data_IF_165146617321
#
_entry.id   IF_165146617321
#
_cell.length_a   1.000
_cell.length_b   1.000
_cell.length_c   1.000
_cell.angle_alpha   90.00
_cell.angle_beta   90.00
_cell.angle_gamma   90.00
#
_symmetry.space_group_name_H-M   'P 1'
#
loop_
_entity.id
_entity.type
_entity.pdbx_description
1 polymer ?
#
# COMPACT_ATOMS: atom_id res chain seq x y z
N UNK A 1 -25.06 7.04 7.22
CA UNK A 1 -25.68 5.92 6.81
C UNK A 1 -25.07 5.36 4.96
N UNK A 2 -25.37 6.90 3.65
CA UNK A 2 -24.51 7.18 2.69
C UNK A 2 -22.97 6.97 2.66
N UNK A 3 -22.25 7.51 3.47
CA UNK A 3 -20.57 7.23 3.19
C UNK A 3 -20.31 5.83 4.39
N UNK A 4 -20.82 5.42 5.45
CA UNK A 4 -20.75 4.17 5.55
C UNK A 4 -20.62 2.98 4.40
N UNK A 5 -21.55 3.51 3.30
CA UNK A 5 -21.97 2.10 2.41
C UNK A 5 -21.02 3.05 1.09
N UNK A 6 -20.77 4.07 1.24
CA UNK A 6 -19.29 4.32 -0.02
C UNK A 6 -18.30 3.73 0.06
N UNK A 7 -17.87 3.50 1.82
CA UNK A 7 -16.23 2.83 2.04
C UNK A 7 -16.19 1.40 1.49
N UNK A 8 -18.04 0.81 1.97
CA UNK A 8 -18.24 -0.34 1.46
C UNK A 8 -18.48 -1.11 0.00
N UNK A 9 -18.42 0.22 -0.94
CA UNK A 9 -19.02 -0.22 -1.96
C UNK A 9 -17.17 0.30 -2.68
N UNK A 10 -16.46 1.21 -2.30
CA UNK A 10 -15.06 0.82 -2.60
C UNK A 10 -13.87 -0.28 -2.07
N UNK A 11 -14.61 -0.86 -1.04
CA UNK A 11 -13.52 -2.11 -0.93
C UNK A 11 -14.14 -3.30 -1.65
N UNK A 12 -15.59 -3.18 -1.64
CA UNK A 12 -15.84 -4.45 -2.75
C UNK A 12 -15.22 -4.19 -4.26
N UNK A 13 -14.92 -3.20 -4.98
CA UNK A 13 -14.25 -2.99 -5.82
C UNK A 13 -12.87 -3.32 -5.91
N UNK A 14 -11.48 -2.93 -4.86
CA UNK A 14 -10.96 -3.34 -4.19
C UNK A 14 -10.99 -5.02 -4.51
N UNK A 15 -11.73 -5.41 -3.91
CA UNK A 15 -11.57 -7.42 -3.55
C UNK A 15 -11.98 -7.92 -4.35
N UNK A 16 -13.26 -7.61 -5.65
CA UNK A 16 -13.40 -7.87 -7.14
C UNK A 16 -12.16 -7.63 -7.92
N UNK A 17 -11.74 -6.74 -7.76
CA UNK A 17 -10.21 -6.39 -9.06
C UNK A 17 -8.93 -7.28 -8.06
N UNK A 18 -8.82 -7.38 -6.75
CA UNK A 18 -7.70 -8.07 -6.72
C UNK A 18 -7.89 -9.64 -6.95
N UNK A 19 -9.29 -10.39 -7.08
CA UNK A 19 -9.83 -11.27 -6.94
C UNK A 19 -10.32 -11.66 -8.66
N UNK A 20 -10.24 -10.86 -9.85
CA UNK A 20 -10.90 -11.23 -10.80
C UNK A 20 -9.40 -10.77 -11.68
N UNK A 21 -8.83 -9.94 -11.57
CA UNK A 21 -8.08 -9.07 -12.23
C UNK A 21 -7.09 -10.23 -13.14
N UNK A 22 -6.94 -10.61 -13.95
CA UNK A 22 -6.32 -11.97 -14.83
C UNK A 22 -4.58 -11.36 -15.01
N UNK A 23 -4.50 -10.29 -14.56
CA UNK A 23 -2.53 -9.43 -14.68
C UNK A 23 -2.43 -10.61 -12.96
N UNK A 24 -2.75 -10.43 -12.00
CA UNK A 24 -2.98 -10.64 -11.23
C UNK A 24 -3.50 -12.36 -10.36
N UNK A 25 -3.96 -12.75 -11.17
CA UNK A 25 -4.46 -14.14 -10.59
C UNK A 25 -3.25 -15.48 -10.70
N UNK A 26 -2.50 -15.41 -10.57
CA UNK A 26 -1.82 -16.40 -10.23
C UNK A 26 -0.33 -15.94 -10.57
N UNK A 27 0.60 -16.46 -10.34
CA UNK A 27 2.29 -16.43 -9.74
C UNK A 27 2.56 -16.16 -11.47
N UNK A 28 2.46 -16.64 -12.22
CA UNK A 28 2.87 -16.76 -14.01
C UNK A 28 2.02 -15.46 -14.25
N UNK A 29 1.36 -15.31 -14.24
CA UNK A 29 0.66 -13.42 -14.49
C UNK A 29 1.43 -12.79 -13.59
N UNK A 30 1.69 -12.80 -12.45
CA UNK A 30 2.31 -11.98 -11.65
C UNK A 30 3.68 -11.54 -12.32
N UNK A 31 4.32 -12.86 -12.79
CA UNK A 31 5.60 -12.73 -13.08
C UNK A 31 5.77 -11.99 -14.46
N UNK A 32 4.75 -11.88 -14.94
CA UNK A 32 5.04 -11.09 -16.55
C UNK A 32 4.88 -10.07 -16.47
N UNK A 33 4.01 -9.50 -15.10
CA UNK A 33 3.94 -7.92 -15.27
C UNK A 33 5.10 -7.34 -14.50
N UNK A 34 5.70 -8.26 -13.66
CA UNK A 34 7.32 -7.81 -12.94
C UNK A 34 8.60 -7.97 -13.80
N UNK A 35 7.67 -9.10 -14.90
CA UNK A 35 9.26 -9.07 -15.95
C UNK A 35 8.93 -7.75 -16.90
N UNK A 36 7.85 -7.24 -17.26
CA UNK A 36 7.38 -6.32 -17.96
C UNK A 36 8.48 -4.51 -17.70
N UNK A 37 7.62 -4.79 -16.53
CA UNK A 37 8.73 -3.39 -15.83
C UNK A 37 10.07 -3.53 -15.09
N UNK A 38 10.40 -4.72 -15.03
CA UNK A 38 11.44 -4.62 -14.50
C UNK A 38 12.87 -5.27 -15.13
N UNK A 39 12.52 -5.09 -16.74
CA UNK A 39 13.27 -5.60 -18.07
C UNK A 39 14.56 -5.79 -17.77
N UNK A 40 15.38 -4.52 -17.12
CA UNK A 40 16.28 -4.03 -17.07
C UNK A 40 17.44 -4.90 -16.05
N UNK A 41 16.39 -5.63 -14.76
CA UNK A 41 16.93 -5.68 -13.75
C UNK A 41 17.14 -7.53 -13.71
N UNK A 42 18.26 -8.22 -13.07
CA UNK A 42 18.75 -9.33 -12.95
C UNK A 42 17.27 -10.23 -12.87
N UNK A 43 17.37 -11.52 -13.39
CA UNK A 43 16.26 -12.50 -13.41
C UNK A 43 16.03 -12.75 -11.62
N UNK A 44 17.22 -12.76 -10.87
CA UNK A 44 16.97 -13.05 -9.82
C UNK A 44 16.44 -12.18 -8.79
N UNK A 45 16.47 -11.10 -9.18
CA UNK A 45 16.04 -9.81 -8.19
C UNK A 45 14.35 -9.87 -9.36
N UNK A 46 13.80 -9.64 -10.13
CA UNK A 46 12.61 -10.11 -10.45
C UNK A 46 11.80 -11.26 -10.17
N UNK A 47 12.32 -12.13 -9.79
CA UNK A 47 11.76 -13.91 -9.16
C UNK A 47 11.42 -13.35 -7.65
N UNK A 48 12.63 -12.98 -6.94
CA UNK A 48 12.17 -12.14 -5.63
C UNK A 48 11.10 -11.06 -5.67
N UNK A 49 11.20 -10.07 -6.88
CA UNK A 49 9.92 -9.39 -7.02
C UNK A 49 8.45 -9.99 -6.75
N UNK A 50 8.29 -10.90 -7.55
CA UNK A 50 7.24 -12.12 -8.08
C UNK A 50 6.94 -12.55 -6.94
N UNK A 51 7.89 -13.25 -5.53
CA UNK A 51 7.78 -13.71 -4.22
C UNK A 51 6.70 -12.62 -3.66
N UNK A 52 7.76 -11.59 -3.67
CA UNK A 52 6.88 -10.57 -2.28
C UNK A 52 5.74 -10.23 -3.16
N UNK A 53 5.53 -10.21 -4.20
CA UNK A 53 4.29 -9.20 -4.78
C UNK A 53 3.00 -10.65 -4.40
N UNK A 54 3.22 -11.45 -5.39
CA UNK A 54 2.52 -13.06 -4.74
C UNK A 54 2.13 -12.72 -3.13
N UNK A 55 2.97 -13.26 -2.32
CA UNK A 55 2.71 -12.82 -0.98
C UNK A 55 1.77 -11.44 0.06
N UNK A 56 2.09 -10.70 -0.54
CA UNK A 56 1.42 -9.61 -0.59
C UNK A 56 -0.02 -9.94 -0.73
N UNK A 57 -0.32 -10.10 -2.35
CA UNK A 57 -1.46 -10.49 -2.48
C UNK A 57 -2.41 -11.19 -1.64
N UNK A 58 -1.81 -12.69 -1.26
CA UNK A 58 -2.54 -13.42 -0.63
C UNK A 58 -3.03 -12.89 0.51
N UNK A 59 -2.14 -11.90 1.25
CA UNK A 59 -2.45 -11.35 2.67
C UNK A 59 -3.21 -10.93 2.46
N UNK A 60 -3.65 -10.18 1.25
CA UNK A 60 -4.76 -8.90 0.95
C UNK A 60 -6.25 -9.50 0.54
N UNK A 61 -6.25 -10.81 -0.57
CA UNK A 61 -7.08 -11.34 -0.56
C UNK A 61 -7.64 -12.15 0.56
N UNK A 62 -7.05 -12.70 1.53
CA UNK A 62 -7.15 -13.54 3.15
C UNK A 62 -8.20 -12.30 4.00
N UNK A 63 -8.03 -11.07 3.60
CA UNK A 63 -9.06 -10.02 4.12
C UNK A 63 -10.45 -9.56 3.25
N UNK A 64 -9.98 -10.36 2.03
CA UNK A 64 -11.38 -10.20 1.16
C UNK A 64 -12.45 -11.33 1.74
N UNK A 65 -14.25 -10.14 2.03
CA UNK A 65 -15.30 -10.66 2.80
C UNK A 65 -15.31 -10.18 3.99
N UNK A 66 -16.04 -10.92 4.90
CA UNK A 66 -17.19 -10.37 5.87
C UNK A 66 -17.09 -11.17 6.87
N UNK A 67 -16.56 -12.18 6.82
CA UNK A 67 -17.05 -13.44 7.62
C UNK A 67 -15.65 -13.29 8.71
N UNK A 68 -15.56 -11.99 9.84
CA UNK A 68 -14.46 -11.81 10.47
C UNK A 68 -14.64 -12.10 12.32
N UNK A 69 -15.96 -13.31 12.52
CA UNK A 69 -16.33 -13.68 13.78
C UNK A 69 -15.72 -15.14 14.32
N UNK A 70 -14.30 -15.47 13.34
CA UNK A 70 -14.30 -16.58 13.67
C UNK A 70 -13.22 -16.68 14.99
N UNK A 71 -13.40 -16.95 15.90
CA UNK A 71 -12.34 -17.41 17.03
C UNK A 71 -11.09 -17.72 16.66
N UNK A 72 -11.04 -18.51 15.78
CA UNK A 72 -9.88 -19.38 15.77
C UNK A 72 -8.71 -18.69 15.56
N UNK A 73 -7.45 -19.06 15.73
CA UNK A 73 -6.45 -18.74 15.94
C UNK A 73 -5.27 -17.82 14.39
N UNK A 74 -5.30 -17.26 14.19
CA UNK A 74 -4.79 -16.44 12.76
C UNK A 74 -6.35 -16.12 12.06
N UNK A 75 -7.20 -16.10 12.40
CA UNK A 75 -8.10 -15.22 11.93
C UNK A 75 -8.29 -14.05 11.90
N UNK A 76 -8.71 -12.57 10.92
CA UNK A 76 -8.81 -11.60 10.82
C UNK A 76 -9.73 -11.23 12.34
N UNK A 77 -9.22 -10.43 13.42
CA UNK A 77 -9.70 -9.45 14.45
C UNK A 77 -10.07 -8.11 14.05
N UNK A 78 -11.61 -7.85 13.78
CA UNK A 78 -12.13 -6.45 13.50
C UNK A 78 -11.58 -5.65 14.75
N UNK A 79 -10.68 -4.56 14.71
CA UNK A 79 -10.44 -3.54 15.81
C UNK A 79 -11.49 -2.31 15.87
N UNK A 80 -11.42 -1.75 13.99
CA UNK A 80 -12.50 -0.71 14.63
C UNK A 80 -13.12 -0.54 12.63
N UNK A 81 -13.96 0.08 12.81
CA UNK A 81 -14.74 -0.25 11.33
C UNK A 81 -15.64 1.32 11.43
N UNK A 82 -15.16 2.32 10.75
CA UNK A 82 -15.61 3.55 11.38
C UNK A 82 -16.58 3.97 9.26
N UNK A 83 -16.47 4.87 9.52
CA UNK A 83 -17.28 5.58 7.90
C UNK A 83 -15.98 5.96 7.01
N UNK A 84 -14.91 6.30 7.95
CA UNK A 84 -13.83 6.47 7.16
C UNK A 84 -12.29 5.26 6.74
N UNK A 85 -12.03 4.57 8.02
CA UNK A 85 -11.65 3.47 7.81
C UNK A 85 -11.59 1.96 8.38
N UNK A 86 -11.11 1.02 7.94
CA UNK A 86 -11.44 -0.30 8.64
C UNK A 86 -9.98 -0.62 8.99
N UNK A 87 -9.84 -1.54 10.30
CA UNK A 87 -7.96 -1.77 11.34
C UNK A 87 -8.96 -3.52 11.46
N UNK A 88 -8.26 -4.09 10.99
CA UNK A 88 -7.74 -5.57 11.19
C UNK A 88 -6.48 -5.66 11.84
N UNK A 89 -6.84 -7.14 12.28
CA UNK A 89 -5.00 -7.41 13.04
C UNK A 89 -5.86 -9.46 13.23
N UNK A 90 -4.84 -9.78 12.51
CA UNK A 90 -4.28 -11.07 13.01
C UNK A 90 -2.93 -11.49 13.26
N UNK A 91 -3.13 -12.02 14.55
CA UNK A 91 -1.78 -13.01 15.08
C UNK A 91 -1.57 -13.67 13.79
N UNK A 92 0.34 -13.78 13.85
CA UNK A 92 0.75 -14.94 12.62
C UNK A 92 0.28 -16.21 13.26
N UNK A 93 1.19 -17.39 12.50
CA UNK A 93 1.37 -18.51 12.71
C UNK A 93 1.69 -18.56 14.40
N UNK A 94 1.12 -19.75 14.81
CA UNK A 94 1.88 -20.31 16.13
C UNK A 94 3.21 -20.60 16.11
N UNK A 95 3.98 -19.88 17.42
CA UNK A 95 5.14 -19.68 16.94
C UNK A 95 6.21 -18.23 16.43
N UNK A 96 5.02 -18.13 15.80
CA UNK A 96 5.99 -16.93 14.53
C UNK A 96 5.59 -15.73 15.59
N UNK A 97 6.52 -15.11 15.87
CA UNK A 97 6.77 -13.46 16.45
C UNK A 97 6.22 -12.55 15.47
N UNK A 98 5.96 -12.96 14.01
CA UNK A 98 4.74 -11.84 13.26
C UNK A 98 2.94 -11.49 13.98
N UNK A 99 2.92 -10.21 13.90
CA UNK A 99 1.68 -10.07 13.65
C UNK A 99 1.42 -9.40 12.44
N UNK A 100 -0.20 -9.32 12.13
CA UNK A 100 -0.79 -9.08 10.80
C UNK A 100 -1.29 -7.78 10.92
N UNK A 101 -1.45 -6.38 10.83
CA UNK A 101 -2.11 -5.62 10.55
C UNK A 101 -2.27 -5.16 9.78
N UNK A 102 -3.80 -4.63 9.17
CA UNK A 102 -4.59 -3.95 7.71
C UNK A 102 -5.42 -2.82 8.20
N UNK A 103 -4.94 -1.75 7.44
CA UNK A 103 -6.04 -0.70 7.51
C UNK A 103 -6.40 -0.42 6.23
N UNK A 104 -7.67 0.20 6.09
CA UNK A 104 -7.72 0.54 4.84
C UNK A 104 -9.12 1.39 5.05
N UNK A 105 -9.31 2.52 3.41
CA UNK A 105 -10.09 3.98 4.08
C UNK A 105 -10.16 4.31 2.16
N UNK A 106 -10.30 5.57 1.98
CA UNK A 106 -9.86 6.21 1.04
C UNK A 106 -9.62 8.08 0.93
N UNK A 107 -9.09 8.69 0.29
CA UNK A 107 -8.51 9.83 0.00
C UNK A 107 -9.49 10.37 -0.82
N UNK A 108 -8.94 12.02 -0.33
CA UNK A 108 -9.85 12.42 -1.98
C UNK A 108 -8.65 13.27 -2.66
N UNK A 109 -7.87 12.43 -3.40
CA UNK A 109 -7.29 13.18 -3.91
C UNK A 109 -6.77 11.65 -4.97
N UNK A 110 -6.29 11.66 -6.31
CA UNK A 110 -5.76 10.95 -7.19
C UNK A 110 -5.04 10.24 -6.53
N UNK A 111 -4.50 9.41 -7.50
CA UNK A 111 -3.61 8.11 -6.99
C UNK A 111 -2.43 8.47 -7.33
N UNK A 112 -1.76 8.78 -7.79
CA UNK A 112 -0.57 9.60 -7.79
C UNK A 112 -0.28 10.62 -6.52
N UNK A 113 -1.38 11.31 -6.21
CA UNK A 113 -1.07 12.35 -4.93
C UNK A 113 -1.20 11.19 -3.71
N UNK A 114 -1.75 10.27 -3.91
CA UNK A 114 -2.06 9.25 -2.86
C UNK A 114 -0.55 8.81 -2.57
N UNK A 115 -0.15 8.11 -3.56
CA UNK A 115 1.50 7.30 -3.64
C UNK A 115 1.96 8.32 -3.58
N UNK A 116 2.47 9.50 -3.70
CA UNK A 116 3.42 10.79 -2.35
C UNK A 116 3.21 10.97 -1.66
N UNK A 117 1.95 10.87 -0.71
CA UNK A 117 1.96 10.91 0.64
C UNK A 117 2.28 9.37 1.59
N UNK A 118 2.14 8.33 0.65
CA UNK A 118 2.61 7.22 1.08
C UNK A 118 4.41 6.67 0.74
N UNK A 119 4.60 7.14 -0.08
CA UNK A 119 5.82 7.08 -1.05
C UNK A 119 7.42 7.94 -0.71
N UNK A 120 6.70 9.16 -0.26
CA UNK A 120 7.57 10.00 -0.13
C UNK A 120 7.91 9.85 2.03
N UNK A 121 8.53 9.35 2.72
CA UNK A 121 9.07 8.61 3.60
C UNK A 121 9.75 9.79 4.37
N UNK A 122 10.59 11.02 3.64
CA UNK A 122 10.84 11.95 4.16
C UNK A 122 9.65 12.92 4.77
N UNK A 123 8.25 12.68 4.22
CA UNK A 123 7.76 13.72 4.55
C UNK A 123 6.64 13.39 5.95
N UNK A 124 7.18 12.27 6.04
CA UNK A 124 6.63 11.40 7.82
C UNK A 124 6.73 12.06 8.88
N UNK A 125 7.51 12.28 9.00
CA UNK A 125 7.98 13.57 10.21
C UNK A 125 6.89 14.82 10.62
N UNK A 126 5.96 15.38 9.07
CA UNK A 126 5.32 16.11 8.99
C UNK A 126 3.75 15.68 9.19
N UNK A 127 3.54 14.71 8.45
CA UNK A 127 2.36 13.90 9.19
C UNK A 127 2.10 12.68 9.86
N UNK A 128 2.72 11.98 10.01
CA UNK A 128 2.53 10.55 10.47
C UNK A 128 1.50 10.78 12.20
N UNK A 129 1.74 10.10 13.01
CA UNK A 129 1.20 10.20 14.12
C UNK A 129 1.94 10.13 15.08
N UNK A 130 2.27 11.50 16.14
CA UNK A 130 2.92 11.58 16.93
C UNK A 130 1.98 11.93 18.89
N UNK A 131 2.59 10.51 19.47
CA UNK A 131 1.72 10.59 20.75
C UNK A 131 3.23 10.89 21.86
N UNK A 132 2.80 11.48 23.36
CA UNK A 132 3.16 11.35 24.11
C UNK A 132 2.85 10.33 24.87
N UNK A 133 1.78 10.16 25.46
CA UNK A 133 1.56 8.86 25.98
C UNK A 133 0.50 7.64 25.50
N UNK A 134 0.53 6.56 24.96
CA UNK A 134 1.82 6.08 25.21
C UNK A 134 2.63 6.56 24.37
N UNK A 135 4.26 6.63 24.35
CA UNK A 135 4.93 7.56 23.52
C UNK A 135 4.78 6.77 22.18
N UNK A 136 5.02 7.52 21.08
CA UNK A 136 5.08 6.87 19.65
C UNK A 136 5.42 8.64 19.27
N UNK A 137 6.82 8.37 18.54
CA UNK A 137 7.75 9.24 17.69
C UNK A 137 8.26 8.92 16.63
N UNK A 138 8.16 9.69 15.62
CA UNK A 138 9.11 9.28 14.29
C UNK A 138 10.72 10.37 14.49
N UNK A 139 11.28 9.71 14.76
CA UNK A 139 13.05 9.99 14.83
C UNK A 139 13.25 10.58 13.83
N UNK A 140 13.74 9.91 12.73
CA UNK A 140 13.92 10.03 11.80
C UNK A 140 13.11 9.14 10.31
N UNK A 141 12.81 9.86 9.10
CA UNK A 141 12.27 9.60 7.81
C UNK A 141 12.69 10.12 6.31
N UNK A 142 13.72 9.05 6.13
CA UNK A 142 15.04 9.68 4.84
C UNK A 142 14.61 8.32 3.96
N UNK A 143 14.63 8.61 2.72
CA UNK A 143 15.52 8.17 1.55
C UNK A 143 16.90 8.16 1.42
N UNK A 144 17.34 6.50 1.59
CA UNK A 144 18.61 6.55 1.82
C UNK A 144 19.50 6.33 0.25
N UNK A 145 18.52 5.79 -0.50
CA UNK A 145 18.93 5.51 -1.94
C UNK A 145 18.12 5.57 -2.84
N UNK A 146 17.69 6.06 -3.91
CA UNK A 146 16.73 5.91 -5.06
C UNK A 146 18.06 4.59 -6.11
N UNK A 147 17.07 3.40 -6.51
CA UNK A 147 17.52 2.21 -6.64
C UNK A 147 17.49 2.20 -8.00
N UNK A 148 15.71 2.50 -8.20
CA UNK A 148 14.97 2.54 -9.56
C UNK A 148 14.47 3.50 -9.18
N UNK A 149 13.19 4.17 -10.60
CA UNK A 149 12.23 4.83 -10.80
C UNK A 149 11.17 4.31 -9.73
N UNK A 150 10.76 3.21 -9.85
CA UNK A 150 9.85 2.64 -8.88
C UNK A 150 10.67 1.71 -7.95
N UNK A 151 12.19 1.84 -7.63
CA UNK A 151 12.19 1.25 -6.47
C UNK A 151 13.30 2.51 -5.78
N UNK A 152 12.91 2.55 -4.25
CA UNK A 152 13.91 3.06 -3.41
C UNK A 152 14.21 2.24 -1.82
N UNK A 153 15.52 3.04 -1.20
CA UNK A 153 15.81 2.50 0.45
C UNK A 153 15.47 3.53 1.14
N UNK A 154 14.79 3.10 2.13
CA UNK A 154 14.59 4.56 2.84
C UNK A 154 14.94 3.91 4.56
N UNK A 155 14.95 4.64 5.02
CA UNK A 155 15.04 4.43 6.77
C UNK A 155 14.12 5.39 7.53
N UNK A 156 13.22 4.76 8.58
CA UNK A 156 12.40 5.10 9.85
C UNK A 156 12.92 4.75 10.77
N UNK A 157 12.86 5.25 11.72
CA UNK A 157 13.53 5.68 13.01
C UNK A 157 12.38 6.08 14.37
N UNK A 158 11.85 4.84 14.91
CA UNK A 158 11.19 5.70 15.90
C UNK A 158 10.88 5.44 17.43
N UNK A 159 10.98 6.20 17.78
CA UNK A 159 10.57 6.14 19.86
C UNK A 159 9.38 5.08 19.70
N UNK A 160 9.05 4.09 20.63
CA UNK A 160 7.99 3.52 21.00
C UNK A 160 8.11 3.72 22.54
N UNK A 161 6.85 3.05 23.27
CA UNK A 161 5.79 3.03 24.47
C UNK A 161 7.09 2.53 25.30
N UNK A 162 7.82 3.07 26.40
CA UNK A 162 8.45 2.52 27.33
C UNK A 162 7.86 1.39 27.77
N UNK A 163 8.48 -0.21 28.21
CA UNK A 163 9.70 -0.43 28.39
C UNK A 163 10.63 -0.69 27.25
N UNK A 164 9.88 -0.71 26.33
CA UNK A 164 10.82 -0.54 24.98
C UNK A 164 11.69 0.16 24.21
N UNK A 165 13.14 -0.11 24.05
CA UNK A 165 14.01 0.65 23.17
C UNK A 165 13.16 1.66 22.00
N UNK A 166 14.01 2.11 21.52
CA UNK A 166 13.47 2.66 20.15
C UNK A 166 13.55 1.50 19.19
N UNK A 167 13.15 1.83 18.00
CA UNK A 167 12.84 1.00 16.81
C UNK A 167 13.03 1.32 15.60
N UNK A 168 13.87 0.47 15.05
CA UNK A 168 13.80 1.30 13.07
C UNK A 168 13.91 0.17 12.39
N UNK A 169 13.87 0.59 11.48
CA UNK A 169 13.22 -0.32 10.14
C UNK A 169 14.15 0.55 8.63
N UNK A 170 14.90 -0.60 7.96
CA UNK A 170 15.16 -0.32 6.51
C UNK A 170 14.24 -1.05 5.88
N UNK A 171 13.81 -0.22 5.02
CA UNK A 171 12.67 -0.62 4.10
C UNK A 171 13.29 -0.43 2.62
N UNK A 172 12.81 -1.68 1.86
CA UNK A 172 13.05 -1.87 0.25
C UNK A 172 12.02 -1.29 0.17
N UNK A 173 11.72 -0.30 -1.10
CA UNK A 173 10.07 0.22 -1.75
C UNK A 173 10.79 -0.22 -3.03
N UNK A 174 9.37 -1.34 -4.00
CA UNK A 174 9.04 -1.28 -4.94
C UNK A 174 7.65 -1.37 -5.66
N UNK A 175 7.45 -0.59 -6.22
CA UNK A 175 6.28 0.09 -6.56
C UNK A 175 6.39 -0.66 -8.11
N UNK A 176 4.83 -1.24 -8.50
CA UNK A 176 4.34 -2.29 -9.10
C UNK A 176 3.15 -1.47 -10.31
N UNK A 177 3.12 -1.42 -11.30
CA UNK A 177 1.95 -0.81 -12.23
C UNK A 177 0.90 -1.48 -12.33
N UNK A 178 -0.34 -1.81 -11.80
CA UNK A 178 -1.30 -2.52 -12.74
C UNK A 178 -2.17 -1.74 -13.30
N UNK A 179 -2.39 -0.91 -14.30
CA UNK A 179 -3.13 -0.13 -14.79
C UNK A 179 -3.94 -0.42 -15.48
N UNK A 180 -4.09 -1.51 -16.43
CA UNK A 180 -5.47 -2.00 -16.43
C UNK A 180 -6.69 -1.58 -15.74
N UNK A 181 -6.19 -2.44 -14.56
CA UNK A 181 -7.37 -2.68 -13.12
C UNK A 181 -7.01 -1.05 -12.35
N UNK A 182 -6.57 -0.41 -13.08
CA UNK A 182 -6.23 1.29 -12.14
C UNK A 182 -5.75 0.93 -11.05
N UNK A 183 -4.84 0.19 -11.34
CA UNK A 183 -4.47 -0.53 -9.69
C UNK A 183 -3.31 0.17 -9.58
N UNK A 184 -2.18 0.20 -8.60
CA UNK A 184 -1.09 0.55 -8.28
C UNK A 184 -0.45 -0.03 -6.43
N UNK A 185 0.43 -1.15 -6.98
CA UNK A 185 0.78 -1.43 -5.74
C UNK A 185 1.78 -1.14 -5.25
N UNK A 186 2.59 -0.92 -4.06
CA UNK A 186 3.75 -0.64 -3.54
C UNK A 186 3.87 -1.76 -2.52
N UNK A 187 5.11 -2.72 -2.71
CA UNK A 187 5.78 -3.40 -1.96
C UNK A 187 7.05 -2.59 -0.45
N UNK A 188 6.78 -3.03 0.51
CA UNK A 188 7.81 -2.46 1.47
C UNK A 188 8.15 -3.83 2.29
N UNK A 189 9.23 -4.23 2.28
CA UNK A 189 10.16 -4.87 2.85
C UNK A 189 11.18 -4.37 3.32
N UNK A 190 11.32 -4.96 4.78
CA UNK A 190 12.79 -4.93 5.74
C UNK A 190 13.84 -5.08 4.86
N UNK A 191 15.10 -5.00 4.93
CA UNK A 191 16.53 -5.03 4.70
C UNK A 191 17.04 -5.85 6.07
N UNK A 192 17.26 -6.37 6.42
CA UNK A 192 17.51 -7.75 7.70
C UNK A 192 19.20 -6.81 8.40
N UNK A 193 19.48 -7.78 7.09
CA UNK A 193 21.24 -7.92 7.49
C UNK A 193 22.13 -6.96 7.28
N UNK A 194 22.74 -6.46 7.76
CA UNK A 194 23.86 -5.03 7.82
C UNK A 194 24.71 -5.56 6.54
N UNK A 195 25.30 -6.76 6.50
CA UNK A 195 25.96 -6.49 4.92
C UNK A 195 24.94 -6.61 4.06
N UNK A 196 23.78 -6.99 4.17
CA UNK A 196 22.91 -7.01 2.89
C UNK A 196 22.93 -5.30 2.62
N UNK A 197 22.48 -4.82 3.63
CA UNK A 197 22.26 -3.30 3.78
C UNK A 197 23.54 -2.50 3.06
N UNK A 198 24.57 -3.12 3.75
CA UNK A 198 26.38 -2.34 3.41
C UNK A 198 26.37 -2.24 1.82
N UNK A 199 25.78 -3.46 1.62
CA UNK A 199 26.10 -3.73 -0.48
C UNK A 199 25.14 -3.13 -1.03
N UNK A 200 23.56 -2.90 -0.59
CA UNK A 200 22.54 -2.13 -1.38
C UNK A 200 23.20 -0.59 -1.44
N UNK A 201 24.12 -0.02 -0.32
CA UNK A 201 24.17 1.07 -0.04
C UNK A 201 25.04 1.82 -0.07
N UNK A 202 26.61 0.18 -0.88
CA UNK A 202 28.12 0.54 -1.36
C UNK A 202 28.22 2.07 -2.24
N UNK A 203 28.75 3.13 -1.95
CA UNK A 203 29.27 4.30 -2.66
C UNK A 203 28.26 5.17 -2.35
N UNK A 204 27.41 5.53 -1.40
CA UNK A 204 27.37 5.97 -0.37
C UNK A 204 28.26 6.47 0.82
N UNK A 205 28.83 7.31 0.29
CA UNK A 205 29.58 8.14 1.56
C UNK A 205 29.20 9.06 2.69
N UNK A 206 28.49 8.10 3.99
CA UNK A 206 28.26 8.39 4.64
C UNK A 206 28.08 7.54 6.23
N UNK A 207 28.64 8.29 7.05
CA UNK A 207 28.74 7.49 8.25
C UNK A 207 27.24 7.59 8.98
N UNK A 208 26.08 7.61 8.80
CA UNK A 208 24.92 8.18 8.64
C UNK A 208 23.89 6.82 8.48
N UNK A 209 24.20 5.54 8.75
CA UNK A 209 23.71 4.16 8.41
C UNK A 209 24.64 3.50 9.66
N UNK A 210 25.45 4.13 10.56
CA UNK A 210 25.81 3.99 11.67
C UNK A 210 24.39 3.08 12.50
N UNK A 211 24.76 2.12 13.04
CA UNK A 211 23.44 1.25 13.93
C UNK A 211 23.29 2.60 15.33
N UNK A 212 22.02 3.00 15.52
CA UNK A 212 21.52 3.90 16.82
C UNK A 212 21.91 3.21 17.80
N UNK A 213 22.75 3.55 18.39
CA UNK A 213 22.60 3.24 19.75
C UNK A 213 21.54 2.60 20.82
N UNK A 214 21.24 1.60 21.15
CA UNK A 214 20.32 1.16 21.78
C UNK A 214 19.19 0.92 20.93
N UNK A 215 19.19 0.88 19.89
CA UNK A 215 17.72 0.68 19.06
C UNK A 215 17.56 -0.79 18.37
N UNK A 216 16.50 -1.00 18.23
CA UNK A 216 16.37 -2.60 17.72
C UNK A 216 16.02 -2.41 16.40
N UNK A 217 16.79 -3.04 15.80
CA UNK A 217 16.13 -3.55 13.96
C UNK A 217 14.50 -4.24 14.24
N UNK A 218 13.49 -3.56 13.24
CA UNK A 218 12.33 -4.53 13.51
C UNK A 218 12.57 -5.19 12.16
N UNK A 219 11.72 -6.34 11.87
CA UNK A 219 11.40 -7.17 10.60
C UNK A 219 10.08 -6.42 10.02
N UNK A 220 9.93 -6.34 8.79
CA UNK A 220 8.20 -5.73 8.35
C UNK A 220 8.45 -6.31 6.83
N UNK A 221 7.22 -7.25 6.45
CA UNK A 221 7.05 -7.31 5.35
C UNK A 221 5.41 -6.86 4.80
N UNK A 222 5.08 -6.51 3.49
CA UNK A 222 4.08 -5.86 3.33
C UNK A 222 4.05 -4.98 2.60
N UNK A 223 2.85 -3.81 2.28
CA UNK A 223 2.33 -2.72 1.56
C UNK A 223 1.45 -1.99 0.99
N UNK A 224 1.30 -1.40 0.59
CA UNK A 224 -0.66 -0.74 0.53
C UNK A 224 -0.37 -1.38 -1.47
N UNK A 225 -2.03 -1.29 -1.61
CA UNK A 225 -2.66 -1.28 -2.81
C UNK A 225 -3.07 -0.27 -2.76
N UNK A 226 -3.44 0.95 -3.77
CA UNK A 226 -4.11 2.06 -4.33
C UNK A 226 -5.39 1.48 -5.32
N UNK A 227 -6.38 1.74 -5.31
CA UNK A 227 -7.28 1.40 -6.30
C UNK A 227 -8.10 3.14 -6.76
N UNK A 228 -7.72 3.53 -7.86
CA UNK A 228 -8.66 4.84 -8.54
C UNK A 228 -9.88 4.09 -8.41
N UNK A 229 -10.98 5.37 -7.95
CA UNK A 229 -12.30 5.09 -7.69
C UNK A 229 -13.02 6.04 -8.69
N UNK A 230 -11.96 7.06 -8.33
CA UNK A 230 -12.42 8.08 -9.98
C UNK A 230 -11.42 9.19 -9.90
N UNK A 231 -11.75 10.20 -10.91
CA UNK A 231 -10.60 11.06 -10.72
C UNK A 231 -9.69 11.60 -9.64
N UNK A 232 -10.80 11.56 -8.74
CA UNK A 232 -10.98 12.88 -6.99
C UNK A 232 -10.34 11.49 -6.09
N UNK A 233 -10.82 10.62 -5.89
CA UNK A 233 -10.88 9.51 -5.32
C UNK A 233 -10.35 8.28 -5.43
N UNK A 234 -9.09 7.90 -4.31
CA UNK A 234 -8.67 6.55 -4.22
C UNK A 234 -8.70 6.04 -3.09
N UNK A 235 -8.89 4.82 -3.03
CA UNK A 235 -9.28 3.74 -2.17
C UNK A 235 -8.01 3.04 -1.89
N UNK A 236 -7.28 3.18 -0.87
CA UNK A 236 -6.34 2.22 0.13
C UNK A 236 -6.54 0.95 0.55
N UNK A 237 -5.59 -0.23 0.46
CA UNK A 237 -5.69 -0.89 1.66
C UNK A 237 -4.07 -1.24 2.14
N UNK A 238 -3.69 -0.70 3.03
CA UNK A 238 -2.10 -1.31 3.57
C UNK A 238 -2.50 -2.96 4.56
N UNK A 239 -1.46 -3.41 4.37
CA UNK A 239 -0.80 -4.04 4.81
C UNK A 239 0.30 -4.35 5.74
N UNK A 240 0.49 -5.16 6.85
CA UNK A 240 2.12 -5.02 7.37
C UNK A 240 2.35 -6.35 8.41
N UNK A 241 3.25 -7.28 7.80
CA UNK A 241 3.47 -8.31 8.63
C UNK A 241 4.82 -7.63 9.65
N UNK A 242 4.47 -7.61 11.14
CA UNK A 242 5.45 -6.94 12.01
C UNK A 242 6.17 -7.88 12.93
N UNK A 243 6.90 -8.01 13.29
CA UNK A 243 7.99 -8.68 14.22
C UNK A 243 8.76 -7.69 15.03
N UNK A 244 8.14 -7.34 16.01
CA UNK A 244 8.42 -6.03 16.76
C UNK A 244 10.16 -6.73 17.50
N UNK A 245 10.04 -7.48 17.44
CA UNK A 245 11.20 -8.54 18.45
C UNK A 245 11.37 -8.08 19.70
N UNK A 246 10.29 -8.33 20.33
CA UNK A 246 9.36 -9.01 21.93
C UNK A 246 9.67 -10.76 21.96
N UNK A 247 9.92 -11.39 22.75
CA UNK A 247 9.16 -12.83 23.32
C UNK A 247 7.53 -12.82 23.33
N UNK A 248 6.86 -11.72 23.90
CA UNK A 248 5.73 -11.55 23.79
C UNK A 248 5.53 -10.13 23.50
N UNK A 249 4.56 -10.24 22.48
CA UNK A 249 3.93 -8.54 22.38
C UNK A 249 2.46 -8.70 23.09
N UNK A 250 2.65 -7.65 24.33
CA UNK A 250 1.37 -7.34 24.76
C UNK A 250 -0.05 -6.81 24.45
N UNK A 251 -0.62 -7.44 24.80
CA UNK A 251 -2.24 -7.05 24.27
C UNK A 251 -2.39 -5.45 24.03
N UNK A 252 -2.23 -5.20 25.25
CA UNK A 252 -2.07 -3.28 24.76
C UNK A 252 -1.21 -2.29 23.88
N UNK A 253 -0.09 -2.99 23.33
CA UNK A 253 0.30 -2.59 22.19
C UNK A 253 0.00 -2.75 21.59
N UNK A 254 -1.00 -4.25 20.84
CA UNK A 254 -1.41 -4.05 19.80
C UNK A 254 -2.90 -3.44 19.62
N UNK A 255 -3.42 -2.94 20.73
CA UNK A 255 -4.54 -2.21 21.15
C UNK A 255 -4.36 -0.90 20.62
N UNK A 256 -2.81 -0.22 21.16
CA UNK A 256 -2.23 0.99 20.85
C UNK A 256 -1.86 1.39 19.66
N UNK A 257 -1.23 0.05 18.83
CA UNK A 257 -1.84 0.27 17.17
C UNK A 257 -2.25 -0.15 16.82
N UNK A 258 -3.12 -0.46 16.60
CA UNK A 258 -4.59 -0.79 15.63
C UNK A 258 -5.51 0.29 15.86
N UNK A 259 -5.81 0.46 17.09
CA UNK A 259 -7.12 1.70 17.79
C UNK A 259 -6.84 2.99 17.59
N UNK A 260 -5.12 3.26 18.39
CA UNK A 260 -4.50 4.76 17.90
C UNK A 260 -4.42 5.15 17.14
N UNK A 261 -2.98 4.64 16.85
CA UNK A 261 -1.99 4.94 15.86
C UNK A 261 -2.16 4.87 14.46
N UNK A 262 -3.10 3.71 14.41
CA UNK A 262 -3.41 3.50 12.60
C UNK A 262 -4.72 4.05 12.47
N UNK A 263 -5.28 4.48 13.54
CA UNK A 263 -6.55 5.34 13.07
C UNK A 263 -6.48 6.70 12.91
N UNK A 264 -5.43 6.95 13.79
CA UNK A 264 -4.99 8.37 13.75
C UNK A 264 -4.21 8.98 11.96
N UNK A 265 -3.03 7.48 12.29
CA UNK A 265 -2.57 7.30 10.50
C UNK A 265 -3.38 7.86 9.42
N UNK A 266 -4.43 7.22 9.55
CA UNK A 266 -5.54 7.08 8.73
C UNK A 266 -5.90 8.68 8.43
N UNK A 267 -6.61 8.79 9.78
CA UNK A 267 -7.04 10.50 9.22
C UNK A 267 -6.33 11.35 8.75
N UNK A 268 -4.75 11.67 9.38
CA UNK A 268 -3.48 12.17 9.08
C UNK A 268 -3.33 11.82 7.29
N UNK A 269 -3.05 11.06 6.72
CA UNK A 269 -2.98 10.53 5.46
C UNK A 269 -4.22 10.90 4.63
N UNK A 270 -5.66 11.41 4.92
CA UNK A 270 -6.09 11.95 4.37
C UNK A 270 -6.14 13.26 4.44
N UNK A 271 -5.95 14.05 5.36
CA UNK A 271 -5.69 15.45 5.42
C UNK A 271 -4.84 16.25 5.01
N UNK A 272 -3.25 15.30 5.06
CA UNK A 272 -2.07 15.37 4.35
C UNK A 272 -2.36 14.92 2.36
N UNK A 273 -3.24 14.17 1.90
CA UNK A 273 -3.48 14.66 0.47
C UNK A 273 -4.25 15.81 0.19
N UNK A 274 -5.37 16.11 0.91
CA UNK A 274 -5.99 16.83 0.89
C UNK A 274 -5.12 18.27 0.78
N UNK A 275 -3.72 18.43 1.47
CA UNK A 275 -3.18 19.57 1.45
C UNK A 275 -2.64 19.42 0.06
N UNK A 276 -1.39 17.95 -0.33
CA UNK A 276 -0.99 18.15 -1.75
C UNK A 276 -1.81 18.10 -2.80
N UNK A 277 -3.08 17.86 -2.99
CA UNK A 277 -3.64 17.89 -4.00
C UNK A 277 -4.11 19.94 -4.22
N UNK A 278 -4.23 20.63 -2.88
CA UNK A 278 -3.96 21.96 -3.17
C UNK A 278 -2.39 22.32 -3.58
N UNK A 279 -1.91 21.90 -3.72
CA UNK A 279 -0.32 22.11 -4.08
C UNK A 279 -0.03 23.03 -2.52
N UNK A 280 -0.11 22.96 -1.59
CA UNK A 280 0.57 23.57 -0.35
C UNK A 280 1.76 22.75 -0.37
N UNK A 281 3.19 23.86 -0.13
CA UNK A 281 3.98 23.94 0.28
C UNK A 281 5.19 23.21 -0.58
N UNK A 282 5.98 22.53 0.72
CA UNK A 282 7.14 21.22 0.43
C UNK A 282 6.65 19.75 -0.67
N UNK A 283 5.12 19.83 -0.73
CA UNK A 283 4.23 18.79 -0.95
C UNK A 283 4.14 19.05 -2.38
N UNK A 284 3.96 19.59 -2.95
CA UNK A 284 3.74 20.35 -4.52
C UNK A 284 5.19 19.87 -5.59
N UNK A 285 5.87 20.26 -4.65
CA UNK A 285 7.49 19.88 -5.75
C UNK A 285 7.85 18.34 -5.72
N UNK A 286 7.49 17.63 -5.04
CA UNK A 286 7.33 16.32 -4.41
C UNK A 286 6.93 15.44 -5.46
N UNK A 287 5.58 16.03 -6.18
CA UNK A 287 5.11 15.38 -7.29
C UNK A 287 5.16 15.84 -8.69
N UNK A 288 6.50 16.38 -8.51
CA UNK A 288 7.06 16.75 -10.10
C UNK A 288 7.62 15.72 -10.16
N UNK A 289 8.23 14.55 -9.49
CA UNK A 289 8.78 13.32 -9.72
C UNK A 289 8.65 12.64 -10.70
N UNK A 290 9.14 12.15 -11.58
CA UNK A 290 8.88 11.42 -12.50
C UNK A 290 7.86 9.88 -12.46
N UNK A 291 7.83 9.63 -11.26
CA UNK A 291 6.95 8.24 -10.65
C UNK A 291 5.76 8.84 -10.74
N UNK A 292 5.10 10.18 -10.26
CA UNK A 292 3.90 10.73 -10.27
C UNK A 292 3.38 10.88 -11.40
N UNK A 293 4.63 11.87 -12.11
CA UNK A 293 4.14 12.02 -13.25
C UNK A 293 3.56 10.98 -14.39
N UNK A 294 4.24 10.23 -14.60
CA UNK A 294 4.28 8.52 -15.19
C UNK A 294 2.82 7.79 -14.85
N UNK A 295 2.16 8.20 -13.56
CA UNK A 295 1.30 7.11 -12.73
C UNK A 295 -0.01 8.08 -13.16
N UNK A 296 0.19 9.76 -13.18
CA UNK A 296 -1.13 10.40 -13.38
C UNK A 296 -0.97 10.57 -14.60
N UNK A 297 0.16 10.36 -15.92
CA UNK A 297 -0.26 10.67 -17.14
C UNK A 297 -1.28 8.64 -17.89
N UNK A 298 -0.62 8.04 -17.06
CA UNK A 298 -1.78 6.93 -17.24
C UNK A 298 -3.06 6.34 -16.94
N UNK A 299 -3.19 7.31 -15.46
CA UNK A 299 -4.62 7.45 -15.34
C UNK A 299 -5.38 8.44 -15.79
N UNK A 300 -4.81 9.22 -15.96
CA UNK A 300 -5.53 10.08 -17.08
C UNK A 300 -5.76 9.52 -18.50
N UNK A 301 -5.55 9.19 -19.07
CA UNK A 301 -5.41 8.33 -20.62
C UNK A 301 -6.39 7.24 -20.32
N UNK A 302 -6.41 6.61 -19.22
CA UNK A 302 -7.70 5.11 -19.14
C UNK A 302 -9.28 6.05 -18.72
N UNK A 303 -9.11 7.35 -18.64
CA UNK A 303 -10.49 7.63 -18.13
C UNK A 303 -10.96 8.36 -19.25
N UNK A 304 -9.86 9.17 -20.60
CA UNK A 304 -10.45 9.11 -21.38
C UNK A 304 -10.76 7.89 -22.77
N UNK A 305 -10.38 7.03 -22.69
CA UNK A 305 -10.66 6.02 -23.39
C UNK A 305 -11.61 5.26 -22.85
N UNK A 306 -12.11 4.98 -21.43
CA UNK A 306 -13.46 4.71 -20.43
C UNK A 306 -14.48 5.71 -20.99
N UNK A 307 -14.43 6.80 -21.10
CA UNK A 307 -15.34 8.00 -21.57
C UNK A 307 -15.63 8.06 -22.75
N UNK A 308 -14.70 7.76 -24.00
CA UNK A 308 -14.88 7.47 -25.21
C UNK A 308 -15.73 5.91 -25.71
N UNK A 309 -15.65 4.90 -24.89
CA UNK A 309 -15.98 3.79 -24.89
C UNK A 309 -17.12 3.71 -24.49
N UNK A 310 -17.95 4.68 -23.50
CA UNK A 310 -19.60 5.01 -23.28
C UNK A 310 -20.89 4.36 -24.15
N UNK A 311 -21.88 4.51 -23.89
CA UNK A 311 -22.74 3.27 -24.18
C UNK A 311 -23.05 3.79 -25.67
N UNK A 312 -22.20 3.56 -27.29
CA UNK A 312 -23.03 3.40 -28.46
C UNK A 312 -22.63 1.87 -28.95
N UNK A 313 -22.26 0.76 -28.43
CA UNK A 313 -22.07 -0.37 -28.90
C UNK A 313 -22.93 -1.60 -28.46
N UNK A 314 -24.18 -1.39 -28.19
CA UNK A 314 -25.15 -2.30 -28.14
C UNK A 314 -26.68 -2.01 -28.11
N UNK A 315 -26.86 -1.02 -29.74
CA UNK A 315 -28.32 -1.09 -29.81
C UNK A 315 -28.42 -1.37 -31.61
N UNK A 316 -27.14 -1.78 -32.19
CA UNK A 316 -27.18 -1.65 -33.33
C UNK A 316 -26.72 -3.23 -34.41
N UNK A 317 -27.01 -4.42 -33.39
CA UNK A 317 -27.22 -5.22 -34.32
C UNK A 317 -28.50 -6.12 -34.39
N UNK A 318 -29.88 -5.87 -33.63
CA UNK A 318 -31.47 -6.31 -33.69
C UNK A 318 -32.36 -6.06 -34.51
N UNK A 319 -31.45 -4.55 -35.60
CA UNK A 319 -32.87 -4.34 -36.68
C UNK A 319 -32.19 -4.35 -37.99
N UNK A 320 -31.82 -5.85 -38.91
CA UNK A 320 -31.62 -6.44 -39.86
C UNK A 320 -31.76 -7.77 -39.90
N UNK A 321 -33.32 -8.44 -39.30
CA UNK A 321 -33.88 -9.84 -39.72
C UNK A 321 -35.42 -9.36 -39.80
N UNK A 322 -36.20 -8.87 -40.36
CA UNK A 322 -37.32 -8.76 -40.28
C UNK A 322 -38.50 -7.34 -41.19
N UNK A 323 -38.43 -8.26 -42.73
CA UNK A 323 -39.28 -7.82 -43.65
C UNK A 323 -38.95 -8.44 -44.98
N UNK A 324 -39.95 -9.75 -45.47
CA UNK A 324 -39.69 -10.27 -46.55
C UNK A 324 -40.58 -10.89 -46.47
N UNK A 325 -42.33 -10.55 -46.69
CA UNK A 325 -42.89 -10.57 -47.15
C UNK A 325 -43.59 -9.93 -48.25
N UNK A 326 -43.68 -10.57 -49.60
CA UNK A 326 -45.03 -10.29 -50.56
C UNK A 326 -45.28 -11.66 -51.82
N UNK A 327 -45.59 -11.99 -51.57
CA UNK A 327 -46.27 -12.67 -53.02
C UNK A 327 -45.68 -12.74 -54.35
N UNK A 328 -45.77 -13.87 -54.78
CA UNK A 328 -46.92 -14.51 -56.12
C UNK A 328 -46.74 -16.08 -56.20
#
# INVERSE_FOLDING_TARGET
MERKQKIKDFRKQLDTTLLTSPGLANKDAIRKLVQSQLQSAPAEVQEKRVAQVSNMLDIQRSACGNDFKSSKHGAWKLKEDTEGYRVMYREGPEGSPFHTLLTEGYADGPVDVCLGAAWELSLYKNWWPQYNFPTFKVLTSCRLKKVRLDEQISLLRMKVPWPLSDREVVLDYFELECFEDDLVIVLLNSISDTDSINEHLRGLTGNEILEAKNTVRLNFSGGFALKKIDSNTTYFRTVGNLDLKLDFVPPSLINFISRQLLASACNLYRKVVIAMVKGDGEFGNALEGPLYVRIREHMCLNNEIKNTAGPKALQNENSELGDNHVET
#
